data_IF_943741360244
#
_entry.id   IF_943741360244
#
_cell.length_a   1.000
_cell.length_b   1.000
_cell.length_c   1.000
_cell.angle_alpha   90.00
_cell.angle_beta   90.00
_cell.angle_gamma   90.00
#
_symmetry.space_group_name_H-M   'P 1'
#
loop_
_entity.id
_entity.type
_entity.pdbx_description
1 polymer ?
#
# COMPACT_ATOMS: atom_id res chain seq x y z
N UNK A 1 5.86 -4.25 24.41
CA UNK A 1 6.84 -5.62 24.88
C UNK A 1 7.24 -6.28 24.21
N UNK A 2 8.42 -6.41 23.66
CA UNK A 2 8.95 -7.22 22.66
C UNK A 2 8.87 -8.72 23.51
N UNK A 3 8.15 -9.40 22.77
CA UNK A 3 8.16 -10.99 23.20
C UNK A 3 9.51 -11.51 22.50
N UNK A 4 10.31 -11.73 23.52
CA UNK A 4 11.68 -12.49 23.54
C UNK A 4 11.75 -13.64 23.11
N UNK A 5 11.41 -13.83 21.59
CA UNK A 5 11.66 -15.18 20.53
C UNK A 5 12.62 -16.04 21.46
N UNK A 6 11.96 -17.69 21.50
CA UNK A 6 12.41 -18.68 22.43
C UNK A 6 14.10 -19.29 21.44
N UNK A 7 14.95 -18.57 20.99
CA UNK A 7 15.91 -18.58 19.57
C UNK A 7 16.90 -19.13 20.53
N UNK A 8 18.22 -20.27 20.01
CA UNK A 8 19.07 -20.89 20.54
C UNK A 8 20.19 -20.83 19.80
N UNK A 9 20.75 -19.90 19.43
CA UNK A 9 22.51 -19.49 18.58
C UNK A 9 22.97 -20.16 19.07
N UNK A 10 23.65 -20.82 17.86
CA UNK A 10 25.04 -21.92 17.70
C UNK A 10 26.04 -21.17 16.52
N UNK A 11 26.89 -20.54 16.63
CA UNK A 11 27.64 -20.11 15.96
C UNK A 11 28.67 -21.37 14.87
N UNK A 12 28.82 -21.20 14.08
CA UNK A 12 29.53 -22.63 13.52
C UNK A 12 31.02 -21.95 12.77
N UNK A 13 30.96 -20.43 12.17
CA UNK A 13 31.93 -20.27 11.38
C UNK A 13 31.26 -18.65 11.93
N UNK A 14 32.66 -18.43 12.64
CA UNK A 14 32.46 -16.73 12.88
C UNK A 14 32.71 -16.00 11.59
N UNK A 15 31.94 -14.60 11.62
CA UNK A 15 31.54 -13.76 10.87
C UNK A 15 33.14 -12.68 10.66
N UNK A 16 32.93 -11.67 10.20
CA UNK A 16 34.13 -10.25 9.91
C UNK A 16 33.73 -9.76 9.80
N UNK A 17 34.54 -8.20 11.07
CA UNK A 17 33.61 -7.07 11.10
C UNK A 17 32.81 -6.69 12.19
N UNK A 18 32.21 -5.97 12.70
CA UNK A 18 31.38 -5.66 13.58
C UNK A 18 29.89 -5.59 13.19
N UNK A 19 29.07 -6.15 14.42
CA UNK A 19 27.95 -5.90 14.41
C UNK A 19 27.00 -4.82 13.64
N UNK A 20 26.28 -5.09 12.63
CA UNK A 20 25.77 -3.79 11.69
C UNK A 20 24.76 -2.88 13.18
N UNK A 21 24.24 -2.01 12.95
CA UNK A 21 23.18 -1.68 13.92
C UNK A 21 21.46 -1.60 13.35
N UNK A 22 21.50 -2.45 11.77
CA UNK A 22 20.65 -2.80 11.57
C UNK A 22 18.81 -1.84 12.11
N UNK A 23 19.26 -0.69 10.84
CA UNK A 23 18.54 0.43 11.15
C UNK A 23 17.71 -0.20 10.62
N UNK A 24 16.14 0.71 10.31
CA UNK A 24 14.98 0.07 9.32
C UNK A 24 15.59 0.11 7.94
N UNK A 25 15.13 0.03 7.41
CA UNK A 25 15.36 -0.40 5.66
C UNK A 25 17.07 -0.61 5.29
N UNK A 26 17.55 -1.45 6.52
CA UNK A 26 18.95 -1.93 6.35
C UNK A 26 18.26 -3.58 5.34
N UNK A 27 19.26 -3.64 3.93
CA UNK A 27 18.94 -4.94 3.28
C UNK A 27 19.92 -6.04 4.02
N UNK A 28 19.90 -7.12 4.47
CA UNK A 28 20.71 -8.43 4.51
C UNK A 28 20.40 -9.29 3.18
N UNK A 29 22.08 -9.41 2.68
CA UNK A 29 21.74 -10.40 2.00
C UNK A 29 22.16 -12.47 2.19
N UNK A 30 21.83 -12.78 2.22
CA UNK A 30 21.75 -14.86 3.26
C UNK A 30 21.42 -15.41 2.53
N UNK A 31 21.72 -17.19 2.84
CA UNK A 31 21.65 -18.21 2.88
C UNK A 31 21.33 -18.54 3.69
N UNK A 32 20.05 -19.61 3.74
CA UNK A 32 19.68 -20.54 5.08
C UNK A 32 19.15 -21.76 4.27
N UNK A 33 19.43 -22.43 5.06
CA UNK A 33 18.55 -23.84 5.39
C UNK A 33 17.88 -24.13 6.19
N UNK A 34 16.22 -24.74 6.16
CA UNK A 34 15.23 -25.11 6.92
C UNK A 34 15.36 -26.76 7.28
N UNK A 35 15.77 -26.69 8.48
CA UNK A 35 15.93 -28.56 8.72
C UNK A 35 14.77 -28.71 9.95
N UNK A 36 14.10 -30.05 9.47
CA UNK A 36 13.03 -30.68 9.93
C UNK A 36 13.09 -31.95 11.31
N UNK A 37 13.33 -31.88 12.43
CA UNK A 37 13.49 -33.30 13.23
C UNK A 37 12.71 -34.05 12.89
N UNK A 38 13.34 -35.20 11.95
CA UNK A 38 12.55 -36.29 11.65
C UNK A 38 11.68 -37.11 13.36
N UNK A 39 12.28 -37.15 14.46
CA UNK A 39 11.34 -37.33 15.62
C UNK A 39 11.03 -36.12 16.19
N UNK A 40 9.80 -36.14 17.32
CA UNK A 40 9.66 -35.10 17.66
C UNK A 40 10.36 -35.25 18.87
N UNK A 41 10.81 -34.19 18.97
CA UNK A 41 11.46 -33.91 20.06
C UNK A 41 10.61 -33.16 21.22
N UNK A 42 10.97 -34.46 22.21
CA UNK A 42 9.98 -34.21 23.61
C UNK A 42 10.26 -32.71 24.07
N UNK A 43 8.93 -32.23 24.61
CA UNK A 43 8.94 -30.77 25.09
C UNK A 43 10.40 -30.11 25.90
N UNK A 44 10.89 -29.39 25.48
CA UNK A 44 12.02 -28.57 26.73
C UNK A 44 12.96 -28.81 26.47
N UNK A 45 13.53 -30.15 25.67
CA UNK A 45 14.98 -30.71 25.20
C UNK A 45 15.58 -30.65 24.05
N UNK A 46 16.71 -30.10 24.08
CA UNK A 46 17.44 -29.63 22.95
C UNK A 46 17.52 -30.35 21.37
N UNK A 47 17.31 -30.11 20.29
CA UNK A 47 17.01 -30.29 19.20
C UNK A 47 18.48 -30.95 19.09
N UNK A 48 18.07 -32.50 18.32
CA UNK A 48 18.77 -33.36 18.37
C UNK A 48 20.51 -33.01 17.44
N UNK A 49 21.77 -33.74 17.90
CA UNK A 49 22.79 -33.06 17.14
C UNK A 49 23.25 -33.84 16.19
N UNK A 50 22.87 -34.51 15.45
CA UNK A 50 23.06 -35.80 14.40
C UNK A 50 22.31 -35.02 13.27
N UNK A 51 23.29 -34.95 12.25
CA UNK A 51 23.01 -34.60 11.11
C UNK A 51 21.63 -35.24 10.43
N UNK A 52 21.55 -36.90 10.53
CA UNK A 52 21.02 -37.70 9.74
C UNK A 52 19.61 -37.89 10.94
N UNK A 53 19.15 -36.94 12.14
CA UNK A 53 18.03 -36.85 12.52
C UNK A 53 17.24 -35.92 11.71
N UNK A 54 17.43 -35.27 10.54
CA UNK A 54 16.97 -33.79 10.39
C UNK A 54 16.36 -34.11 8.84
N UNK A 55 15.18 -34.07 8.03
CA UNK A 55 15.08 -33.56 6.82
C UNK A 55 15.26 -32.40 6.43
N UNK A 56 15.47 -32.19 5.33
CA UNK A 56 16.03 -31.05 4.91
C UNK A 56 14.44 -30.32 4.39
N UNK A 57 13.77 -29.34 4.55
CA UNK A 57 12.49 -28.77 4.23
C UNK A 57 12.53 -27.64 2.57
N UNK A 58 14.17 -26.57 3.17
CA UNK A 58 13.99 -25.85 2.40
C UNK A 58 15.71 -25.07 2.58
N UNK A 59 16.20 -25.57 1.31
CA UNK A 59 17.83 -24.76 1.30
C UNK A 59 17.68 -23.75 -0.14
N UNK A 60 18.22 -23.04 0.24
CA UNK A 60 18.27 -21.56 -0.67
C UNK A 60 19.91 -21.71 -1.91
N UNK A 61 20.66 -22.63 -1.41
CA UNK A 61 21.90 -23.44 -2.44
C UNK A 61 21.63 -24.05 -3.20
N UNK A 62 19.95 -25.20 -2.74
CA UNK A 62 19.47 -26.00 -3.87
C UNK A 62 18.65 -25.49 -4.64
N UNK A 63 18.55 -26.15 -5.95
CA UNK A 63 17.65 -25.67 -7.39
C UNK A 63 16.25 -26.80 -6.74
N UNK A 64 15.23 -25.86 -7.58
CA UNK A 64 13.99 -26.78 -7.62
C UNK A 64 13.97 -28.08 -7.16
N UNK A 65 13.50 -28.87 -7.54
CA UNK A 65 12.53 -28.55 -5.93
C UNK A 65 12.93 -28.60 -4.73
N UNK A 66 14.08 -29.23 -4.34
CA UNK A 66 14.28 -28.91 -3.42
C UNK A 66 14.91 -27.44 -2.49
N UNK A 67 14.79 -26.50 -3.06
CA UNK A 67 15.54 -25.42 -2.91
C UNK A 67 15.30 -23.90 -4.05
N UNK A 68 15.80 -22.99 -3.88
CA UNK A 68 15.40 -21.89 -4.59
C UNK A 68 16.41 -21.57 -5.34
N UNK A 69 18.03 -22.17 -5.74
CA UNK A 69 18.54 -21.76 -6.36
C UNK A 69 19.59 -20.38 -6.33
N UNK A 70 19.27 -19.23 -5.33
CA UNK A 70 20.04 -17.96 -5.28
C UNK A 70 19.40 -17.47 -3.88
N UNK A 71 20.68 -16.79 -3.30
CA UNK A 71 20.35 -15.85 -2.07
C UNK A 71 18.99 -15.25 -1.56
N UNK A 72 18.77 -15.29 -0.68
CA UNK A 72 17.76 -14.48 -0.11
C UNK A 72 17.82 -13.41 0.14
N UNK A 73 17.10 -12.02 0.62
CA UNK A 73 17.32 -11.04 0.45
C UNK A 73 15.83 -10.26 1.33
N UNK A 74 16.49 -9.97 2.94
CA UNK A 74 15.02 -9.26 3.34
C UNK A 74 15.60 -7.97 3.73
N UNK A 75 14.45 -6.91 4.00
CA UNK A 75 14.78 -5.53 4.15
C UNK A 75 14.56 -5.40 5.96
N UNK A 76 14.90 -5.26 6.26
CA UNK A 76 14.53 -4.75 7.76
C UNK A 76 13.50 -3.93 8.15
N UNK A 77 12.82 -4.08 9.12
CA UNK A 77 11.69 -2.80 10.16
C UNK A 77 10.36 -3.03 8.48
N UNK A 78 10.28 -3.28 7.67
CA UNK A 78 9.24 -3.31 6.59
C UNK A 78 8.53 -4.64 7.79
N UNK A 79 7.22 -4.83 7.95
CA UNK A 79 6.44 -5.97 8.50
C UNK A 79 6.76 -6.82 7.64
N UNK A 80 7.66 -7.76 7.82
CA UNK A 80 8.06 -9.38 7.03
C UNK A 80 7.10 -9.92 8.07
N UNK A 81 6.74 -11.24 7.19
CA UNK A 81 5.79 -12.42 7.33
C UNK A 81 6.22 -12.98 8.61
N UNK A 82 8.03 -12.91 8.38
CA UNK A 82 8.41 -13.72 9.55
C UNK A 82 9.58 -12.87 10.30
N UNK A 83 9.35 -12.54 11.58
CA UNK A 83 9.90 -11.40 12.19
C UNK A 83 11.04 -12.71 13.14
N UNK A 84 11.27 -13.77 13.42
CA UNK A 84 12.09 -14.23 13.52
C UNK A 84 13.38 -14.17 12.99
N UNK A 85 13.49 -14.27 11.87
CA UNK A 85 14.30 -14.29 10.34
C UNK A 85 15.21 -12.97 10.87
N UNK A 86 14.57 -11.57 11.26
CA UNK A 86 14.96 -10.38 11.60
C UNK A 86 15.80 -10.64 13.12
N UNK A 87 15.37 -11.26 13.68
CA UNK A 87 15.74 -11.66 14.81
C UNK A 87 17.29 -11.94 14.85
N UNK A 88 17.05 -13.30 14.43
CA UNK A 88 18.55 -14.31 13.99
C UNK A 88 19.71 -13.91 13.54
N UNK A 89 19.45 -12.82 12.19
CA UNK A 89 20.23 -12.57 11.23
C UNK A 89 20.88 -11.07 12.13
N UNK A 90 20.14 -10.22 13.07
CA UNK A 90 20.40 -9.22 13.97
C UNK A 90 21.51 -9.15 14.75
N UNK A 91 21.70 -10.78 14.92
CA UNK A 91 23.01 -11.30 16.37
C UNK A 91 24.02 -11.52 15.21
N UNK A 92 24.13 -11.69 14.12
CA UNK A 92 25.01 -12.15 12.84
C UNK A 92 25.94 -11.28 12.09
N UNK A 93 27.05 -11.61 12.51
CA UNK A 93 28.56 -10.83 11.36
C UNK A 93 28.39 -11.39 9.92
N UNK A 94 28.37 -10.61 9.13
CA UNK A 94 29.31 -10.71 7.61
C UNK A 94 30.22 -12.04 7.36
N UNK A 95 29.19 -12.60 6.90
CA UNK A 95 30.45 -13.75 6.42
C UNK A 95 30.09 -15.11 7.42
N UNK A 96 29.28 -14.57 8.69
CA UNK A 96 28.92 -16.07 9.98
C UNK A 96 28.31 -16.97 9.44
N UNK A 97 28.27 -18.04 9.89
CA UNK A 97 27.50 -19.01 10.01
C UNK A 97 26.91 -19.36 11.19
N UNK A 98 25.65 -19.69 11.42
CA UNK A 98 25.46 -19.46 12.48
C UNK A 98 23.84 -20.57 12.63
N UNK A 99 23.92 -21.60 13.34
CA UNK A 99 22.82 -22.65 13.87
C UNK A 99 21.71 -21.64 14.46
N UNK A 100 20.26 -21.67 14.27
CA UNK A 100 19.35 -21.57 15.01
C UNK A 100 18.61 -22.13 15.35
N UNK A 101 18.01 -22.77 16.04
CA UNK A 101 16.91 -23.22 17.14
C UNK A 101 15.58 -22.68 17.38
N UNK A 102 14.76 -22.95 16.38
CA UNK A 102 13.70 -22.11 16.54
C UNK A 102 12.59 -22.69 16.84
N UNK A 103 11.92 -22.36 18.41
CA UNK A 103 10.36 -22.63 18.66
C UNK A 103 9.01 -22.58 17.54
N UNK A 104 8.08 -23.97 17.79
CA UNK A 104 7.10 -23.87 17.38
C UNK A 104 6.08 -22.04 17.14
N UNK A 105 6.16 -21.61 18.22
CA UNK A 105 5.66 -20.48 18.48
C UNK A 105 5.86 -19.17 17.22
N UNK A 106 6.92 -19.26 17.01
CA UNK A 106 7.76 -18.67 16.72
C UNK A 106 7.35 -18.49 15.03
N UNK A 107 7.13 -20.05 14.52
CA UNK A 107 6.92 -20.30 12.90
C UNK A 107 5.38 -20.27 12.67
N UNK A 108 4.74 -19.70 13.39
CA UNK A 108 2.51 -19.95 12.40
C UNK A 108 2.71 -19.83 11.25
N UNK A 109 4.24 -18.47 10.77
CA UNK A 109 3.80 -17.86 9.51
C UNK A 109 4.64 -18.60 8.39
N UNK A 110 5.43 -19.36 9.09
CA UNK A 110 6.41 -20.06 8.31
C UNK A 110 6.56 -20.76 7.06
N UNK A 111 5.29 -21.78 7.20
CA UNK A 111 4.51 -22.74 5.63
C UNK A 111 4.35 -21.79 4.81
N UNK A 112 3.28 -20.37 5.20
CA UNK A 112 2.82 -19.89 3.84
C UNK A 112 3.90 -19.07 3.41
N UNK A 113 4.78 -18.52 4.01
CA UNK A 113 6.29 -17.83 3.10
C UNK A 113 7.11 -19.30 2.79
N UNK A 114 7.50 -20.00 3.04
CA UNK A 114 8.43 -21.38 2.41
C UNK A 114 7.07 -21.56 0.88
N UNK A 115 5.58 -21.70 1.06
CA UNK A 115 5.16 -22.06 0.03
C UNK A 115 5.39 -20.98 -1.26
N UNK A 116 5.57 -19.55 -0.81
CA UNK A 116 5.41 -18.09 -1.84
C UNK A 116 6.66 -18.44 -2.54
N UNK A 117 7.53 -18.55 -1.59
CA UNK A 117 8.99 -18.65 -2.44
C UNK A 117 9.24 -19.80 -3.26
N UNK A 118 8.54 -20.97 -2.88
CA UNK A 118 8.62 -22.02 -3.69
C UNK A 118 7.78 -22.27 -5.21
N UNK A 119 6.79 -20.75 -4.78
CA UNK A 119 5.97 -21.33 -6.01
C UNK A 119 6.69 -20.40 -7.01
N UNK A 120 7.39 -19.09 -6.21
CA UNK A 120 8.06 -18.53 -7.21
C UNK A 120 9.23 -18.71 -8.30
N UNK A 121 9.85 -19.86 -7.60
CA UNK A 121 10.74 -20.80 -8.43
C UNK A 121 10.62 -21.84 -9.14
N UNK A 122 9.42 -21.96 -9.06
CA UNK A 122 8.42 -23.54 -9.31
C UNK A 122 8.63 -23.57 -10.90
N UNK A 123 9.33 -23.74 -11.69
CA UNK A 123 9.00 -23.80 -13.58
C UNK A 123 7.62 -24.44 -13.53
N UNK A 124 7.15 -23.29 -14.81
CA UNK A 124 5.84 -22.89 -15.35
C UNK A 124 5.62 -24.56 -16.30
N UNK A 125 5.12 -25.44 -15.92
CA UNK A 125 4.24 -26.17 -16.99
C UNK A 125 3.56 -25.87 -18.21
N UNK A 126 3.83 -25.90 -19.27
CA UNK A 126 2.96 -25.08 -20.62
C UNK A 126 1.53 -25.14 -20.52
N UNK A 127 0.69 -25.10 -19.26
CA UNK A 127 -0.52 -24.99 -19.26
C UNK A 127 -0.86 -23.26 -18.68
N UNK A 128 -1.32 -22.63 -19.36
CA UNK A 128 -1.77 -21.00 -19.24
C UNK A 128 -2.31 -21.15 -17.90
N UNK A 129 -1.62 -20.78 -17.24
CA UNK A 129 -1.78 -19.29 -15.76
C UNK A 129 -3.35 -18.61 -15.97
N UNK A 130 -4.34 -18.85 -16.02
CA UNK A 130 -5.39 -18.03 -15.79
C UNK A 130 -5.46 -16.99 -14.62
N UNK A 131 -5.38 -15.88 -15.10
CA UNK A 131 -4.99 -14.78 -14.57
C UNK A 131 -6.20 -14.64 -13.25
N UNK A 132 -6.54 -16.06 -12.92
CA UNK A 132 -7.45 -15.90 -11.29
C UNK A 132 -7.23 -15.36 -10.49
N UNK A 133 -7.51 -14.43 -9.67
CA UNK A 133 -7.94 -14.18 -8.06
C UNK A 133 -6.50 -14.22 -7.35
N UNK A 134 -5.95 -13.03 -6.96
CA UNK A 134 -5.48 -13.01 -5.78
C UNK A 134 -5.84 -13.13 -4.25
N UNK A 135 -6.25 -14.48 -3.95
CA UNK A 135 -7.34 -15.24 -2.86
C UNK A 135 -6.89 -14.18 -1.92
N UNK A 136 -7.73 -13.44 -1.56
CA UNK A 136 -7.64 -12.39 -0.17
C UNK A 136 -7.68 -13.79 1.14
N UNK A 137 -6.96 -13.78 2.08
CA UNK A 137 -6.70 -14.96 3.10
C UNK A 137 -8.33 -14.90 3.57
N UNK A 138 -9.01 -15.54 3.26
CA UNK A 138 -9.92 -16.31 4.22
C UNK A 138 -9.71 -17.69 4.79
N UNK A 139 -10.48 -17.62 6.28
CA UNK A 139 -9.60 -18.97 7.05
C UNK A 139 -10.89 -20.17 6.21
N UNK A 140 -11.32 -20.24 5.07
CA UNK A 140 -11.61 -21.03 4.30
C UNK A 140 -10.24 -21.66 2.97
N UNK A 141 -9.37 -21.05 3.14
CA UNK A 141 -8.09 -21.43 2.28
C UNK A 141 -7.31 -22.48 3.36
N UNK A 142 -7.40 -23.00 4.55
CA UNK A 142 -6.60 -23.88 5.35
C UNK A 142 -7.46 -25.35 5.11
N UNK A 143 -8.48 -25.19 4.08
CA UNK A 143 -8.63 -26.39 4.21
C UNK A 143 -8.42 -27.54 3.02
N UNK A 144 -7.48 -26.39 2.08
CA UNK A 144 -6.57 -27.05 0.72
C UNK A 144 -5.25 -27.49 0.57
N UNK A 145 -4.69 -27.37 2.15
CA UNK A 145 -2.95 -27.60 2.04
C UNK A 145 -2.41 -26.35 1.18
N UNK A 146 -1.15 -26.69 1.68
CA UNK A 146 0.01 -25.74 0.49
C UNK A 146 0.51 -26.33 -0.56
N UNK A 147 0.09 -27.56 -0.44
CA UNK A 147 0.36 -28.29 -1.89
C UNK A 147 1.69 -28.68 -1.84
N UNK A 148 2.70 -29.08 -0.76
CA UNK A 148 3.51 -29.41 -0.11
C UNK A 148 3.60 -30.21 1.03
N UNK A 149 3.74 -31.45 0.89
CA UNK A 149 3.30 -32.58 1.77
C UNK A 149 4.17 -32.38 2.92
N UNK A 150 5.44 -31.58 3.06
CA UNK A 150 6.86 -30.99 4.02
C UNK A 150 6.35 -29.74 4.59
N UNK A 151 5.28 -29.19 4.08
CA UNK A 151 4.81 -27.81 4.92
C UNK A 151 3.10 -27.97 5.38
N UNK A 152 2.33 -28.95 4.71
CA UNK A 152 1.54 -29.56 5.27
C UNK A 152 1.51 -30.58 6.44
N UNK A 153 2.58 -31.32 6.57
CA UNK A 153 2.79 -31.88 8.20
C UNK A 153 3.49 -30.70 8.97
N UNK A 154 4.32 -30.10 8.45
CA UNK A 154 4.37 -29.01 10.27
C UNK A 154 3.40 -28.23 10.24
N UNK A 155 2.26 -27.91 9.35
CA UNK A 155 0.86 -27.17 9.84
C UNK A 155 0.13 -28.16 10.53
N UNK A 156 0.58 -29.65 10.08
CA UNK A 156 -0.30 -30.81 11.39
C UNK A 156 0.09 -30.94 12.31
N UNK A 157 1.55 -30.98 12.22
CA UNK A 157 2.33 -31.43 13.71
C UNK A 157 3.55 -30.32 13.65
N UNK A 158 2.79 -29.04 14.28
CA UNK A 158 4.05 -28.20 14.52
C UNK A 158 5.00 -28.64 15.80
N UNK A 159 6.63 -28.61 15.09
CA UNK A 159 7.43 -28.78 15.47
C UNK A 159 8.55 -27.29 15.64
N UNK A 160 9.89 -27.50 16.46
CA UNK A 160 10.71 -26.39 16.02
C UNK A 160 11.59 -26.95 14.92
N UNK A 161 12.16 -25.58 14.45
CA UNK A 161 12.62 -26.00 13.41
C UNK A 161 14.15 -25.62 13.41
N UNK A 162 15.52 -26.11 13.30
CA UNK A 162 16.46 -25.82 13.00
C UNK A 162 16.95 -24.99 11.90
N UNK A 163 17.49 -23.79 11.60
CA UNK A 163 17.85 -22.94 10.74
C UNK A 163 19.43 -22.71 10.75
N UNK A 164 19.96 -22.84 9.52
CA UNK A 164 21.39 -22.78 9.37
C UNK A 164 21.88 -21.64 8.27
N UNK A 165 21.67 -20.43 9.29
CA UNK A 165 22.07 -18.68 8.13
C UNK A 165 23.14 -18.78 7.63
N UNK A 166 23.83 -18.29 6.61
CA UNK A 166 25.16 -17.89 5.98
C UNK A 166 24.57 -16.48 5.69
N UNK A 167 25.20 -15.48 6.33
CA UNK A 167 24.91 -14.11 6.30
C UNK A 167 26.00 -13.82 5.12
N UNK A 168 25.51 -13.27 3.80
CA UNK A 168 26.70 -13.18 2.61
C UNK A 168 26.90 -11.56 3.23
N UNK A 169 26.13 -10.68 3.15
CA UNK A 169 26.36 -9.16 2.89
C UNK A 169 24.76 -8.22 3.58
N UNK A 170 25.86 -7.14 4.22
CA UNK A 170 24.38 -6.41 4.77
C UNK A 170 24.59 -4.70 4.23
N UNK A 171 23.75 -4.55 3.87
CA UNK A 171 23.83 -3.06 3.07
C UNK A 171 22.72 -2.20 3.33
N UNK A 172 23.45 -0.88 4.04
CA UNK A 172 22.56 0.02 4.35
C UNK A 172 21.99 0.50 3.20
N UNK A 173 20.56 1.40 3.83
CA UNK A 173 19.71 2.10 2.88
C UNK A 173 20.20 3.12 1.78
N UNK A 174 21.33 3.72 1.85
CA UNK A 174 22.30 4.34 0.93
C UNK A 174 23.32 3.82 -0.29
N UNK A 175 23.51 2.19 0.18
CA UNK A 175 24.30 1.60 -0.10
C UNK A 175 24.08 0.49 -1.17
N UNK A 176 22.27 0.48 -1.76
CA UNK A 176 21.74 -0.47 -2.66
C UNK A 176 20.63 0.34 -3.13
N UNK A 177 20.28 0.35 -4.63
CA UNK A 177 18.98 0.87 -5.37
C UNK A 177 18.00 0.10 -4.28
N UNK A 178 17.51 0.55 -3.75
CA UNK A 178 16.15 -0.27 -3.16
C UNK A 178 15.59 -1.04 -4.42
N UNK A 179 15.13 -1.89 -4.90
CA UNK A 179 14.67 -2.56 -5.50
C UNK A 179 13.52 -2.46 -6.28
N UNK A 180 13.23 -2.54 -7.59
CA UNK A 180 11.82 -1.72 -8.12
C UNK A 180 10.83 -1.89 -7.44
N UNK A 181 10.93 -3.17 -6.51
CA UNK A 181 9.16 -3.26 -6.07
C UNK A 181 9.09 -2.19 -4.70
N UNK A 182 10.20 -2.07 -3.97
CA UNK A 182 10.59 -0.65 -2.80
C UNK A 182 10.62 0.51 -3.73
N UNK A 183 11.04 0.78 -4.93
CA UNK A 183 11.07 1.64 -5.80
C UNK A 183 9.80 1.84 -6.23
N UNK A 184 9.12 1.05 -6.62
CA UNK A 184 7.50 1.28 -7.29
C UNK A 184 6.53 2.19 -6.48
N UNK A 185 6.75 2.47 -4.91
CA UNK A 185 5.58 2.76 -4.59
C UNK A 185 6.34 4.28 -4.58
N UNK A 186 7.21 5.10 -4.55
CA UNK A 186 8.14 6.28 -4.23
C UNK A 186 8.17 6.70 -5.74
N UNK A 187 8.40 5.90 -6.90
CA UNK A 187 8.36 6.41 -7.92
C UNK A 187 6.97 5.97 -8.56
N UNK A 188 6.21 5.79 -8.51
CA UNK A 188 4.69 5.81 -8.70
C UNK A 188 4.68 7.28 -8.04
N UNK A 189 4.56 7.37 -6.51
CA UNK A 189 4.32 8.84 -5.98
C UNK A 189 5.33 9.87 -6.77
N UNK A 190 6.38 9.67 -7.04
CA UNK A 190 7.19 10.87 -7.62
C UNK A 190 6.33 10.86 -9.24
N UNK A 191 5.73 9.87 -9.57
CA UNK A 191 4.92 10.29 -10.74
C UNK A 191 3.84 10.57 -10.88
N UNK A 192 3.01 10.54 -9.54
CA UNK A 192 2.02 11.06 -9.82
C UNK A 192 2.32 13.05 -9.19
N UNK A 193 3.49 13.01 -8.24
CA UNK A 193 3.84 14.51 -8.55
C UNK A 193 4.20 15.15 -9.62
N UNK A 194 4.47 14.46 -10.62
CA UNK A 194 5.33 15.07 -11.51
C UNK A 194 4.06 14.99 -12.47
N UNK A 195 2.79 14.04 -12.48
CA UNK A 195 2.06 14.83 -13.08
C UNK A 195 1.17 15.58 -12.87
N UNK A 196 0.74 15.69 -11.70
CA UNK A 196 0.35 16.78 -10.92
C UNK A 196 1.28 18.04 -11.46
N UNK A 197 2.50 18.20 -11.43
CA UNK A 197 3.02 19.42 -11.58
C UNK A 197 2.68 19.76 -13.18
N UNK A 198 2.94 18.81 -13.91
CA UNK A 198 2.32 18.63 -15.72
C UNK A 198 1.38 19.59 -15.73
N UNK A 199 -0.08 18.90 -15.04
CA UNK A 199 -1.05 19.55 -15.07
C UNK A 199 -1.06 21.20 -14.40
N UNK A 200 -0.37 21.13 -13.27
CA UNK A 200 -0.03 22.90 -13.25
C UNK A 200 0.31 23.57 -14.22
N UNK A 201 1.04 22.95 -14.79
CA UNK A 201 1.94 24.15 -16.02
C UNK A 201 0.56 24.09 -17.38
N UNK A 202 0.17 22.94 -17.55
CA UNK A 202 -0.88 23.20 -18.65
C UNK A 202 -2.15 24.16 -18.01
N UNK A 203 -1.89 23.86 -16.98
CA UNK A 203 -3.33 25.22 -16.12
C UNK A 203 -2.93 26.40 -16.05
N UNK A 204 -1.83 26.75 -16.01
CA UNK A 204 -0.86 28.30 -16.61
C UNK A 204 -0.86 28.50 -18.17
N UNK A 205 -0.66 27.57 -18.89
CA UNK A 205 -1.03 27.89 -19.96
C UNK A 205 -2.38 28.19 -20.75
N UNK A 206 -3.23 27.86 -19.90
CA UNK A 206 -4.76 27.92 -19.91
C UNK A 206 -5.20 26.27 -21.13
N UNK A 207 -4.08 25.48 -20.70
CA UNK A 207 -4.58 24.04 -21.90
C UNK A 207 -5.62 23.07 -20.40
N UNK A 208 -6.86 23.84 -20.21
CA UNK A 208 -7.82 23.32 -19.07
C UNK A 208 -8.02 21.82 -19.70
N UNK A 209 -8.14 21.12 -20.84
CA UNK A 209 -8.54 19.86 -21.27
C UNK A 209 -7.35 18.40 -21.15
N UNK A 210 -5.95 19.29 -21.36
CA UNK A 210 -4.52 18.40 -20.96
C UNK A 210 -4.61 18.63 -19.95
N UNK A 211 -4.74 19.53 -19.31
CA UNK A 211 -4.36 19.82 -17.61
C UNK A 211 -5.41 18.43 -17.02
N UNK A 212 -6.78 18.71 -17.33
CA UNK A 212 -7.81 17.21 -16.67
C UNK A 212 -7.30 16.02 -16.79
N UNK A 213 -6.80 15.69 -18.15
CA UNK A 213 -6.10 14.26 -18.63
C UNK A 213 -4.89 14.12 -18.15
N UNK A 214 -4.10 14.76 -17.35
CA UNK A 214 -2.87 14.58 -16.86
C UNK A 214 -3.05 14.53 -15.04
N UNK A 215 -3.97 15.17 -14.81
CA UNK A 215 -4.38 15.19 -13.36
C UNK A 215 -6.00 13.84 -12.74
N UNK A 216 -6.42 13.42 -14.02
CA UNK A 216 -6.59 11.94 -14.38
C UNK A 216 -5.98 11.19 -13.95
N UNK A 217 -4.83 10.76 -14.72
CA UNK A 217 -3.91 10.16 -14.54
C UNK A 217 -3.43 9.73 -13.81
N UNK A 218 -2.71 11.12 -12.75
CA UNK A 218 -2.39 10.72 -11.18
C UNK A 218 -3.05 10.31 -10.84
N UNK A 219 -4.47 10.49 -10.73
CA UNK A 219 -5.49 9.79 -9.78
C UNK A 219 -5.40 8.40 -10.04
N UNK A 220 -5.51 7.87 -11.53
CA UNK A 220 -6.07 6.61 -11.94
C UNK A 220 -4.17 5.56 -11.20
N UNK A 221 -3.35 6.49 -11.24
CA UNK A 221 -2.13 5.54 -10.95
C UNK A 221 -2.09 5.87 -9.09
N UNK A 222 -2.95 7.18 -8.40
CA UNK A 222 -2.83 6.81 -6.52
C UNK A 222 -3.95 5.90 -6.61
N UNK A 223 -4.73 5.89 -6.79
CA UNK A 223 -5.80 5.08 -7.01
C UNK A 223 -5.22 2.96 -6.82
N UNK A 224 -4.57 2.74 -8.12
CA UNK A 224 -3.49 1.89 -8.19
C UNK A 224 -2.67 1.49 -6.67
N UNK A 225 -2.33 2.56 -6.31
CA UNK A 225 -1.64 2.39 -4.93
C UNK A 225 -2.76 2.10 -3.89
N UNK A 226 -3.51 3.02 -3.24
CA UNK A 226 -4.35 2.84 -2.68
C UNK A 226 -5.08 1.51 -2.74
N UNK A 227 -5.39 0.84 -3.87
CA UNK A 227 -6.15 -0.29 -3.68
C UNK A 227 -5.46 -1.64 -2.90
N UNK A 228 -3.64 -1.09 -3.01
CA UNK A 228 -3.00 -1.99 -2.33
C UNK A 228 -2.74 -2.26 -0.78
N UNK A 229 -3.19 -1.01 -0.44
CA UNK A 229 -3.85 -0.28 1.25
C UNK A 229 -5.27 -0.75 1.71
N UNK A 230 -5.34 -1.45 3.17
CA UNK A 230 -6.22 -1.67 3.91
C UNK A 230 -7.04 -0.47 4.63
N UNK A 231 -7.74 -0.24 3.79
CA UNK A 231 -8.90 1.18 4.21
C UNK A 231 -8.85 1.21 5.40
N UNK A 232 -8.62 2.58 5.96
CA UNK A 232 -8.51 2.97 7.53
C UNK A 232 -7.50 2.76 8.05
N UNK A 233 -6.28 2.02 7.68
CA UNK A 233 -4.96 2.46 7.66
C UNK A 233 -4.34 3.44 7.95
N UNK A 234 -3.55 4.48 8.43
CA UNK A 234 -2.89 5.82 8.27
C UNK A 234 -2.14 5.71 7.34
N UNK A 235 -1.29 4.88 6.18
CA UNK A 235 -1.03 4.60 5.00
C UNK A 235 -2.16 4.83 4.20
N UNK A 236 -3.27 4.54 4.21
CA UNK A 236 -4.22 4.52 3.60
C UNK A 236 -5.01 6.05 3.24
N UNK A 237 -4.97 6.27 4.82
CA UNK A 237 -5.28 7.97 4.44
C UNK A 237 -4.67 8.90 4.18
N UNK A 238 -3.35 8.67 4.40
CA UNK A 238 -2.07 9.65 3.88
C UNK A 238 -2.24 9.22 2.19
N UNK A 239 -2.30 8.45 1.66
CA UNK A 239 -2.42 8.35 0.06
C UNK A 239 -3.86 9.13 -0.54
N UNK A 240 -5.10 8.47 0.19
CA UNK A 240 -6.26 9.34 -0.07
C UNK A 240 -6.40 10.30 0.26
N UNK A 241 -5.11 11.23 1.06
CA UNK A 241 -5.42 12.80 1.51
C UNK A 241 -4.84 13.41 -0.03
N UNK A 242 -3.73 12.57 -0.69
CA UNK A 242 -3.74 13.08 -2.41
C UNK A 242 -4.35 13.27 -3.01
N UNK A 243 -5.10 12.76 -2.99
CA UNK A 243 -6.41 12.49 -4.15
C UNK A 243 -7.10 14.64 -4.18
N UNK A 244 -6.77 15.02 -3.06
CA UNK A 244 -7.71 16.49 -2.57
C UNK A 244 -6.89 17.49 -3.44
N UNK A 245 -5.84 17.64 -4.12
CA UNK A 245 -4.88 18.79 -4.61
C UNK A 245 -5.74 18.39 -5.82
N UNK A 246 -5.51 17.15 -6.44
CA UNK A 246 -6.16 16.31 -8.32
C UNK A 246 -7.13 17.05 -7.82
N UNK A 247 -8.26 16.51 -7.21
CA UNK A 247 -9.88 16.92 -7.52
C UNK A 247 -9.53 18.34 -7.20
N UNK A 248 -9.44 19.11 -6.59
CA UNK A 248 -9.54 20.45 -6.31
C UNK A 248 -8.99 21.33 -7.91
N UNK A 249 -8.21 20.92 -8.21
CA UNK A 249 -7.16 21.15 -9.37
C UNK A 249 -8.58 20.83 -10.44
N UNK A 250 -8.26 19.70 -10.87
CA UNK A 250 -9.52 19.59 -11.96
C UNK A 250 -11.00 19.98 -11.96
N UNK A 251 -11.82 20.42 -10.52
CA UNK A 251 -12.51 21.22 -10.61
C UNK A 251 -12.36 22.78 -10.95
N UNK A 252 -11.62 23.27 -10.73
CA UNK A 252 -11.21 24.71 -11.28
C UNK A 252 -11.35 24.87 -13.25
N UNK A 253 -10.33 23.54 -13.65
CA UNK A 253 -10.45 23.02 -14.99
C UNK A 253 -11.75 23.12 -15.20
N UNK A 254 -12.47 22.32 -14.98
CA UNK A 254 -14.39 21.76 -15.70
C UNK A 254 -14.58 23.14 -14.99
N UNK A 255 -14.19 24.06 -14.13
CA UNK A 255 -15.32 25.77 -13.95
C UNK A 255 -14.94 26.25 -15.35
N UNK A 256 -13.64 26.62 -15.55
CA UNK A 256 -12.82 27.11 -16.58
C UNK A 256 -13.18 26.68 -17.82
N UNK A 257 -13.72 25.34 -18.24
CA UNK A 257 -14.53 24.74 -19.79
C UNK A 257 -15.70 25.00 -19.64
N UNK A 258 -16.41 25.10 -18.79
CA UNK A 258 -17.90 25.46 -18.69
C UNK A 258 -18.68 23.91 -18.27
N UNK A 259 -17.68 23.04 -18.00
CA UNK A 259 -18.51 21.79 -17.81
C UNK A 259 -18.81 21.97 -16.26
N UNK A 260 -20.17 22.36 -15.58
CA UNK A 260 -20.40 22.36 -14.45
C UNK A 260 -20.81 21.21 -13.99
N UNK A 261 -21.02 20.34 -14.21
CA UNK A 261 -21.56 18.56 -13.83
C UNK A 261 -19.88 18.33 -13.22
N UNK A 262 -19.00 18.20 -14.11
CA UNK A 262 -17.97 17.30 -13.43
C UNK A 262 -17.36 18.32 -12.29
N UNK A 263 -17.48 19.66 -12.66
CA UNK A 263 -17.25 20.96 -11.53
C UNK A 263 -17.50 20.52 -10.40
N UNK A 264 -18.92 20.13 -10.13
CA UNK A 264 -19.69 19.77 -9.30
C UNK A 264 -19.02 18.24 -8.12
N UNK A 265 -19.02 17.58 -9.52
CA UNK A 265 -18.74 15.98 -8.69
C UNK A 265 -17.11 16.08 -8.12
N UNK A 266 -16.18 16.77 -8.89
CA UNK A 266 -14.78 16.53 -8.37
C UNK A 266 -14.33 17.41 -7.21
N UNK A 267 -15.43 18.73 -7.04
CA UNK A 267 -15.68 19.68 -6.10
C UNK A 267 -16.14 18.39 -4.63
N UNK A 268 -16.99 17.37 -4.91
CA UNK A 268 -17.59 17.12 -3.91
C UNK A 268 -16.55 15.93 -3.37
N UNK A 269 -15.85 15.71 -4.42
CA UNK A 269 -14.64 14.48 -4.03
C UNK A 269 -13.83 14.76 -2.85
N UNK A 270 -13.58 16.12 -3.04
CA UNK A 270 -12.88 17.08 -2.38
C UNK A 270 -13.62 17.17 -0.87
N UNK A 271 -14.44 17.02 -0.68
CA UNK A 271 -15.65 17.70 -0.03
C UNK A 271 -16.10 16.40 0.80
N UNK A 272 -15.59 15.58 0.47
CA UNK A 272 -15.75 13.52 1.08
C UNK A 272 -14.55 13.35 2.10
N UNK A 273 -13.69 14.34 1.89
CA UNK A 273 -12.25 13.79 2.29
C UNK A 273 -11.90 15.17 3.21
N UNK A 274 -12.65 16.93 3.31
CA UNK A 274 -12.19 17.94 3.76
C UNK A 274 -13.54 18.44 3.70
N UNK A 275 -14.24 18.10 4.66
CA UNK A 275 -15.88 19.11 4.41
C UNK A 275 -15.79 20.27 4.64
N UNK A 276 -14.84 21.20 5.01
CA UNK A 276 -14.88 22.48 5.30
C UNK A 276 -13.54 22.65 4.00
N UNK A 277 -13.21 22.75 2.67
CA UNK A 277 -12.30 22.94 2.28
C UNK A 277 -12.84 24.26 1.66
N UNK A 278 -12.46 25.15 1.75
CA UNK A 278 -12.88 26.11 1.41
C UNK A 278 -13.00 27.10 0.03
N UNK A 279 -12.04 26.09 -0.73
CA UNK A 279 -11.88 25.82 -2.25
C UNK A 279 -13.01 25.42 -2.99
N UNK A 280 -12.66 24.24 -2.47
CA UNK A 280 -14.37 23.22 -2.98
C UNK A 280 -15.35 23.88 -2.40
N UNK A 281 -16.08 24.17 -1.54
CA UNK A 281 -17.04 24.63 -1.16
C UNK A 281 -17.29 26.00 -2.66
N UNK A 282 -16.46 26.65 -2.05
CA UNK A 282 -16.17 28.02 -3.28
C UNK A 282 -16.62 27.30 -4.76
N UNK A 283 -15.79 26.26 -5.39
CA UNK A 283 -15.88 26.31 -6.61
C UNK A 283 -17.55 25.26 -6.46
N UNK A 284 -17.61 24.23 -6.06
CA UNK A 284 -18.88 23.66 -6.18
C UNK A 284 -20.28 24.75 -6.16
N UNK A 285 -20.30 25.80 -5.05
CA UNK A 285 -21.37 26.88 -5.55
C UNK A 285 -21.91 27.22 -6.35
N UNK A 286 -20.42 27.99 -7.00
CA UNK A 286 -20.06 28.74 -8.68
C UNK A 286 -20.48 27.86 -9.48
N UNK A 287 -20.21 26.46 -9.29
CA UNK A 287 -20.71 25.70 -10.04
C UNK A 287 -22.44 25.28 -10.28
N UNK A 288 -22.65 24.92 -9.18
CA UNK A 288 -24.57 25.04 -8.69
C UNK A 288 -24.97 26.37 -9.07
N UNK A 289 -24.55 27.30 -9.46
CA UNK A 289 -24.95 28.21 -9.63
C UNK A 289 -25.24 28.67 -11.02
N UNK A 290 -23.99 28.23 -11.53
CA UNK A 290 -24.01 28.38 -13.26
C UNK A 290 -25.28 26.95 -13.81
N UNK A 291 -25.22 25.95 -13.06
CA UNK A 291 -26.11 24.93 -13.31
C UNK A 291 -27.77 25.62 -13.24
N UNK A 292 -28.13 26.70 -12.41
CA UNK A 292 -29.60 26.86 -11.51
C UNK A 292 -29.94 25.97 -10.49
N UNK A 293 -28.99 25.23 -9.90
CA UNK A 293 -29.09 24.34 -8.73
C UNK A 293 -28.88 25.50 -7.49
N UNK A 294 -30.23 26.61 -7.16
CA UNK A 294 -29.33 28.02 -6.68
C UNK A 294 -29.56 27.39 -4.87
N UNK A 295 -30.20 26.68 -4.63
CA UNK A 295 -30.66 25.78 -3.09
C UNK A 295 -29.49 25.44 -3.10
N UNK A 296 -28.75 24.50 -3.33
CA UNK A 296 -27.81 23.58 -3.16
C UNK A 296 -26.60 24.87 -3.25
N UNK A 297 -26.72 25.49 -4.24
CA UNK A 297 -25.16 26.63 -4.26
C UNK A 297 -25.34 27.70 -2.94
N UNK A 298 -26.25 28.01 -2.64
CA UNK A 298 -26.62 28.83 -1.23
C UNK A 298 -26.60 28.16 0.35
N UNK A 299 -26.62 27.02 0.11
CA UNK A 299 -25.89 25.53 1.64
C UNK A 299 -24.29 25.82 1.22
N UNK A 300 -23.86 25.65 0.31
CA UNK A 300 -22.45 25.58 0.18
C UNK A 300 -22.17 26.98 0.76
N UNK A 301 -22.19 28.33 0.16
CA UNK A 301 -21.49 29.41 0.26
C UNK A 301 -22.48 29.73 2.04
N UNK A 302 -23.15 29.40 2.35
CA UNK A 302 -23.55 29.86 4.08
C UNK A 302 -22.37 28.23 4.59
N UNK A 303 -22.69 27.25 4.20
CA UNK A 303 -21.69 26.25 5.10
C UNK A 303 -19.88 26.60 4.84
N UNK A 304 -19.51 28.13 3.86
CA UNK A 304 -18.24 28.57 3.21
C UNK A 304 -18.13 29.69 4.49
N UNK A 305 -19.09 30.40 4.44
CA UNK A 305 -19.24 31.85 5.60
C UNK A 305 -19.32 31.20 6.88
N UNK A 306 -19.80 29.98 7.55
CA UNK A 306 -19.48 29.90 8.52
C UNK A 306 -18.18 29.26 9.35
N UNK A 307 -17.82 28.23 8.51
CA UNK A 307 -16.39 27.48 8.60
C UNK A 307 -15.05 28.67 7.89
N UNK A 308 -15.03 29.62 6.96
CA UNK A 308 -14.68 30.79 7.01
C UNK A 308 -14.70 31.80 6.73
N UNK A 309 -14.95 32.91 8.10
CA UNK A 309 -15.27 34.45 7.60
C UNK A 309 -14.86 35.52 6.90
N UNK A 310 -12.86 35.01 6.75
CA UNK A 310 -12.68 36.10 5.69
C UNK A 310 -12.94 35.59 4.34
N UNK A 311 -13.75 34.72 3.69
CA UNK A 311 -14.91 34.63 2.38
C UNK A 311 -15.79 35.25 2.38
N UNK A 312 -15.64 36.44 3.30
CA UNK A 312 -17.76 36.79 3.57
C UNK A 312 -17.73 37.98 2.04
N UNK A 313 -16.69 38.90 1.90
CA UNK A 313 -16.88 39.51 0.44
C UNK A 313 -17.03 38.37 -0.42
N UNK A 314 -16.88 37.23 -0.76
CA UNK A 314 -16.59 36.78 -1.84
C UNK A 314 -18.42 35.79 -2.17
N UNK A 315 -18.56 35.35 -0.66
CA UNK A 315 -19.80 35.06 -0.30
C UNK A 315 -20.86 35.93 -0.64
N UNK A 316 -21.19 36.82 -0.31
CA UNK A 316 -21.78 38.27 -0.20
C UNK A 316 -22.04 38.61 -1.64
N UNK A 317 -20.85 38.60 -2.52
CA UNK A 317 -20.77 38.87 -3.91
C UNK A 317 -21.66 37.37 -4.96
N UNK A 318 -21.56 35.97 -4.27
CA UNK A 318 -22.27 35.12 -5.21
C UNK A 318 -23.71 35.16 -4.63
N UNK A 319 -23.92 35.07 -3.29
CA UNK A 319 -24.90 34.83 -3.38
C UNK A 319 -26.11 36.22 -3.20
N UNK A 320 -25.38 37.53 -4.23
CA UNK A 320 -26.52 38.49 -4.67
C UNK A 320 -26.88 37.52 -5.85
N UNK A 321 -25.94 37.24 -6.80
CA UNK A 321 -26.23 36.66 -7.91
C UNK A 321 -27.33 35.33 -8.06
N UNK A 322 -27.16 34.75 -6.63
CA UNK A 322 -28.34 33.30 -6.58
C UNK A 322 -29.82 34.56 -6.42
N UNK A 323 -29.43 35.16 -5.84
CA UNK A 323 -30.73 36.21 -5.23
C UNK A 323 -31.36 36.74 -6.40
N UNK A 324 -30.36 37.26 -7.45
CA UNK A 324 -31.10 37.71 -9.35
C UNK A 324 -31.53 36.64 -9.58
N UNK A 325 -30.80 35.41 -10.21
CA UNK A 325 -31.23 34.15 -10.59
C UNK A 325 -32.71 33.91 -10.09
N UNK A 326 -32.70 33.75 -8.84
CA UNK A 326 -34.17 33.60 -8.23
C UNK A 326 -35.31 34.36 -8.76
N UNK A 327 -35.06 35.67 -8.82
CA UNK A 327 -36.30 36.71 -9.40
C UNK A 327 -36.60 36.62 -10.77
N UNK A 328 -35.54 36.11 -11.63
CA UNK A 328 -35.64 36.14 -12.76
C UNK A 328 -35.88 34.66 -13.29
N UNK A 329 -36.28 33.87 -12.73
CA UNK A 329 -36.97 32.22 -12.40
C UNK A 329 -38.05 32.39 -11.97
N UNK A 330 -38.62 33.18 -11.07
CA UNK A 330 -40.15 33.65 -10.59
C UNK A 330 -40.60 34.57 -12.01
N UNK A 331 -40.38 35.21 -12.13
CA UNK A 331 -40.30 36.20 -13.66
C UNK A 331 -41.02 35.42 -14.36
N UNK A 332 -40.03 34.72 -14.60
CA UNK A 332 -40.13 33.88 -15.97
C UNK A 332 -41.44 32.48 -16.14
N UNK A 333 -41.68 32.29 -14.77
CA UNK A 333 -42.88 31.12 -14.44
C UNK A 333 -44.04 31.99 -14.31
N UNK A 334 -44.21 33.53 -14.10
CA UNK A 334 -44.96 34.28 -13.83
C UNK A 334 -45.71 34.72 -14.81
N UNK A 335 -44.85 35.05 -15.45
CA UNK A 335 -45.18 34.96 -16.92
C UNK A 335 -45.69 33.80 -18.35
N UNK A 336 -45.00 33.18 -17.54
CA UNK A 336 -45.31 31.71 -18.60
C UNK A 336 -46.84 31.21 -17.84
N UNK A 337 -47.00 31.12 -16.67
CA UNK A 337 -48.20 30.83 -16.22
C UNK A 337 -49.57 31.96 -16.68
N UNK A 338 -49.54 32.99 -17.30
CA UNK A 338 -50.36 34.01 -17.50
C UNK A 338 -50.38 33.91 -18.52
N UNK A 339 -49.18 33.65 -19.55
CA UNK A 339 -49.83 33.15 -21.54
C UNK A 339 -50.84 31.61 -21.34
N UNK A 340 -50.45 30.68 -20.15
CA UNK A 340 -51.90 29.51 -20.40
C UNK A 340 -52.82 29.46 -20.13
N UNK A 341 -52.99 31.21 -19.11
CA UNK A 341 -54.66 31.17 -19.09
C UNK A 341 -54.95 32.22 -19.69
N UNK A 342 -54.59 32.65 -20.47
CA UNK A 342 -55.21 33.20 -21.90
C UNK A 342 -55.47 32.73 -23.12
#
# INVERSE_FOLDING_TARGET
MSVRAMVVKKTINGGKGKISEFSDGTKAIFHYQALFPIEKPEKGQPLPVEKDSYRCIDDTRKSWPDGYGKPLEIVFGKKFQLPVFEHCLKTMLVDEISQFDVECIDLVQYPFVSKKLRDIVKPCDGKKHDHGHTTHMCAASVAQGTGYDELDDLMKNPRPLRFVFHLLQVLEPDQYEHDSWQLDEEDKLKSVEALRQKGNELFVNKDYKEAIDAYRDALTRLDTLILREKPGEPEWVELDRKNIPLYSNMSQCYLNIGDLHEAEETSSEVLKREEFNEKALFRRAKARIAAWKLDEAEEDLKLLLRNHPAAATIVAREMKIVTEKRAEKKEDSRVTYSKMFK
#
